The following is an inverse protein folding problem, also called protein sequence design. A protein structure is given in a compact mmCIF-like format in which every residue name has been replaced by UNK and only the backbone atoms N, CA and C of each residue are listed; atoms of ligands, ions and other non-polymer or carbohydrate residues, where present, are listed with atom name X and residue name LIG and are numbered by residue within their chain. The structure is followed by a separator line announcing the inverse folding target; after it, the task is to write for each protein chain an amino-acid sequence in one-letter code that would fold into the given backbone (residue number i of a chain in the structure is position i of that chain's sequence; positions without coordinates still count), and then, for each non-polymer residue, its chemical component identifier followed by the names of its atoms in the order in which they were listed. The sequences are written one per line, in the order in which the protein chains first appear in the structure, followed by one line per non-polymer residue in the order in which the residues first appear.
data_IF_388864778834
#
_entry.id   IF_388864778834
#
_cell.length_a   1.000
_cell.length_b   1.000
_cell.length_c   1.000
_cell.angle_alpha   90.00
_cell.angle_beta   90.00
_cell.angle_gamma   90.00
#
_symmetry.space_group_name_H-M   'P 1'
#
loop_
_entity.id
_entity.type
_entity.pdbx_description
1 polymer ?
#
# COMPACT_ATOMS: atom_id res chain seq x y z
N UNK A 1 -22.72 20.86 66.26
CA UNK A 1 -22.86 19.67 65.65
C UNK A 1 -22.62 19.57 64.12
N UNK A 2 -21.21 19.38 63.87
CA UNK A 2 -20.97 19.16 62.97
C UNK A 2 -21.71 17.89 61.96
N UNK A 3 -21.78 18.03 61.29
CA UNK A 3 -22.35 17.00 59.69
C UNK A 3 -20.83 16.33 59.25
N UNK A 4 -20.85 15.50 59.20
CA UNK A 4 -19.58 14.52 58.28
C UNK A 4 -20.47 13.77 57.44
N UNK A 5 -20.18 14.33 56.03
CA UNK A 5 -20.94 13.54 55.16
C UNK A 5 -20.05 12.49 54.40
N UNK A 6 -20.35 11.24 54.54
CA UNK A 6 -19.68 9.87 54.60
C UNK A 6 -19.56 9.98 52.41
N UNK A 7 -18.14 10.09 52.37
CA UNK A 7 -18.12 10.49 50.64
C UNK A 7 -17.85 8.72 50.28
N UNK A 8 -18.49 8.18 49.74
CA UNK A 8 -18.49 6.48 48.83
C UNK A 8 -17.21 6.41 47.79
N UNK A 9 -16.04 6.02 47.92
CA UNK A 9 -15.27 6.30 46.68
C UNK A 9 -16.08 5.71 45.18
N UNK A 10 -15.72 6.61 43.61
CA UNK A 10 -16.49 5.88 42.55
C UNK A 10 -15.77 4.92 42.03
N UNK A 11 -16.78 4.08 41.67
CA UNK A 11 -15.69 2.55 41.27
C UNK A 11 -14.31 2.37 40.35
N UNK A 12 -14.44 3.76 39.96
CA UNK A 12 -12.77 3.58 39.24
C UNK A 12 -12.01 3.14 40.41
N UNK A 13 -11.80 2.77 41.36
CA UNK A 13 -10.63 2.51 42.28
C UNK A 13 -10.75 1.19 42.47
N UNK A 14 -11.34 -0.23 41.79
CA UNK A 14 -10.83 -1.29 41.41
C UNK A 14 -9.98 -1.62 40.14
N UNK A 15 -9.48 -0.86 40.14
CA UNK A 15 -7.95 -1.62 39.06
C UNK A 15 -7.61 -2.71 40.56
N UNK A 16 -8.45 -4.61 40.07
CA UNK A 16 -7.85 -5.12 40.88
C UNK A 16 -6.53 -5.24 40.53
N UNK A 17 -6.03 -5.24 41.79
CA UNK A 17 -4.37 -5.43 41.94
C UNK A 17 -3.75 -6.59 42.06
N UNK A 18 -4.88 -7.73 41.80
CA UNK A 18 -4.31 -9.21 41.56
C UNK A 18 -5.01 -9.82 39.95
N UNK A 19 -5.80 -8.97 39.56
CA UNK A 19 -6.01 -9.47 38.06
C UNK A 19 -5.45 -9.41 37.27
N UNK A 20 -4.01 -8.71 37.45
CA UNK A 20 -2.89 -9.22 36.55
C UNK A 20 -1.62 -9.90 36.92
N UNK A 21 -1.15 -10.55 36.74
CA UNK A 21 0.58 -10.82 36.74
C UNK A 21 1.88 -10.16 36.84
N UNK A 22 1.21 -8.86 36.72
CA UNK A 22 2.57 -8.10 37.06
C UNK A 22 2.98 -7.93 38.51
N UNK A 23 4.02 -8.40 38.95
CA UNK A 23 4.77 -8.51 40.25
C UNK A 23 4.54 -6.69 40.28
N UNK A 24 3.63 -6.56 41.60
CA UNK A 24 3.19 -5.71 42.16
C UNK A 24 4.33 -5.18 43.60
N UNK A 25 4.84 -6.29 43.96
CA UNK A 25 6.13 -5.93 45.04
C UNK A 25 7.58 -5.66 44.82
N UNK A 26 7.48 -5.41 43.59
CA UNK A 26 8.67 -4.72 42.86
C UNK A 26 8.16 -3.20 42.61
N UNK A 27 8.83 -2.41 43.07
CA UNK A 27 8.71 -0.89 43.62
C UNK A 27 8.50 -0.07 41.94
N UNK A 28 9.03 -0.40 40.99
CA UNK A 28 9.24 0.19 39.64
C UNK A 28 7.97 -0.41 39.17
N UNK A 29 7.40 -1.35 39.04
CA UNK A 29 6.08 -2.05 38.68
C UNK A 29 4.92 -1.21 39.21
N UNK A 30 5.14 -1.14 40.58
CA UNK A 30 3.77 -0.54 41.32
C UNK A 30 3.88 1.39 41.06
N UNK A 31 5.11 1.61 41.10
CA UNK A 31 4.67 2.76 39.76
C UNK A 31 4.54 2.92 39.00
N UNK A 32 4.56 2.25 37.98
CA UNK A 32 4.27 2.28 37.27
C UNK A 32 2.72 2.10 36.84
N UNK A 33 1.95 1.14 37.43
CA UNK A 33 0.92 0.82 37.37
C UNK A 33 -0.02 2.05 38.16
N UNK A 34 0.55 3.22 39.13
CA UNK A 34 0.19 4.02 40.02
C UNK A 34 -0.30 5.15 38.89
N UNK A 35 1.16 5.64 37.91
CA UNK A 35 0.85 6.28 36.76
C UNK A 35 -0.18 5.88 35.89
N UNK A 36 -0.30 4.95 35.81
CA UNK A 36 -1.55 4.07 34.43
C UNK A 36 -3.09 4.19 35.03
N UNK A 37 -2.89 4.40 36.47
CA UNK A 37 -4.00 4.65 37.07
C UNK A 37 -4.28 6.46 37.11
N UNK A 38 -3.67 7.10 37.05
CA UNK A 38 -3.71 8.75 37.42
C UNK A 38 -4.34 8.80 36.84
N UNK A 39 -5.26 10.50 37.50
CA UNK A 39 -6.18 11.23 37.37
C UNK A 39 -5.61 12.23 35.60
N UNK A 40 -4.93 12.51 35.54
CA UNK A 40 -3.77 12.77 34.62
C UNK A 40 -3.55 12.03 33.19
N UNK A 41 -4.15 12.67 32.58
CA UNK A 41 -4.41 11.88 30.87
C UNK A 41 -2.67 11.71 30.40
N UNK A 42 -1.93 12.97 30.40
CA UNK A 42 -0.59 13.06 30.17
C UNK A 42 0.16 11.94 31.23
N UNK A 43 -0.19 11.88 32.68
CA UNK A 43 0.62 10.89 33.52
C UNK A 43 0.17 9.71 32.62
N UNK A 44 -0.78 9.10 32.22
CA UNK A 44 -1.62 7.76 32.25
C UNK A 44 -0.26 7.53 30.63
N UNK A 45 -0.69 8.61 29.46
CA UNK A 45 0.25 8.65 28.33
C UNK A 45 1.56 8.21 28.34
N UNK A 46 2.14 8.70 29.41
CA UNK A 46 3.53 8.52 29.65
C UNK A 46 3.66 7.25 30.00
N UNK A 47 2.80 6.90 30.95
CA UNK A 47 3.02 5.39 31.78
C UNK A 47 2.54 4.31 30.52
N UNK A 48 2.10 4.38 29.54
CA UNK A 48 1.48 3.39 27.87
C UNK A 48 2.94 3.42 27.62
N UNK A 49 3.86 4.47 27.66
CA UNK A 49 5.22 4.61 26.66
C UNK A 49 6.06 3.78 27.38
N UNK A 50 5.83 4.30 28.62
CA UNK A 50 7.47 3.65 29.27
C UNK A 50 7.18 1.91 29.84
N UNK A 51 5.92 1.94 30.04
CA UNK A 51 5.48 0.25 29.73
C UNK A 51 5.35 -0.63 28.83
N UNK A 52 5.49 0.26 27.26
CA UNK A 52 5.49 -0.56 26.38
C UNK A 52 7.06 -0.92 25.66
N UNK A 53 7.87 0.06 26.59
CA UNK A 53 9.72 -0.11 25.93
C UNK A 53 9.65 -1.19 27.04
N UNK A 54 9.16 -1.85 27.94
CA UNK A 54 9.96 -2.90 28.45
C UNK A 54 9.35 -4.17 27.79
N UNK A 55 8.61 -4.53 26.63
CA UNK A 55 8.48 -5.48 26.04
C UNK A 55 7.81 -6.52 26.76
N UNK A 56 7.46 -6.61 27.90
CA UNK A 56 6.83 -7.51 29.11
C UNK A 56 5.19 -7.81 28.66
N UNK A 57 4.81 -8.97 27.98
CA UNK A 57 3.74 -9.71 28.21
C UNK A 57 2.72 -9.48 29.22
N UNK A 58 3.35 -9.15 30.65
CA UNK A 58 2.69 -9.16 32.10
C UNK A 58 1.41 -8.00 31.59
N UNK A 59 2.01 -6.87 31.13
CA UNK A 59 1.97 -6.11 30.86
C UNK A 59 0.29 -5.66 29.65
N UNK A 60 0.26 -6.78 29.28
CA UNK A 60 -0.48 -6.76 27.61
C UNK A 60 -2.01 -6.53 28.12
N UNK A 61 -2.53 -7.35 29.08
CA UNK A 61 -3.80 -7.12 29.50
C UNK A 61 -4.24 -5.30 29.63
N UNK A 62 -3.35 -4.74 30.98
CA UNK A 62 -3.79 -3.46 31.32
C UNK A 62 -3.36 -2.34 29.93
N UNK A 63 -2.19 -2.41 29.09
CA UNK A 63 -2.14 -1.73 27.96
C UNK A 63 -3.51 -1.93 26.78
N UNK A 64 -3.83 -2.73 26.84
CA UNK A 64 -5.26 -3.34 25.90
C UNK A 64 -6.66 -2.82 26.63
N UNK A 65 -6.24 -2.63 27.75
CA UNK A 65 -7.37 -2.15 28.68
C UNK A 65 -7.76 -0.45 28.32
N UNK A 66 -6.58 0.30 28.45
CA UNK A 66 -6.39 1.45 28.13
C UNK A 66 -5.93 1.67 26.89
N UNK A 67 -6.50 1.01 25.94
CA UNK A 67 -6.73 1.25 24.36
C UNK A 67 -7.86 1.27 24.34
N UNK A 68 -9.25 0.09 25.12
CA UNK A 68 -10.66 0.07 24.85
C UNK A 68 -11.39 0.77 25.72
N UNK A 69 -10.74 1.63 27.25
CA UNK A 69 -11.68 2.27 27.96
C UNK A 69 -11.20 3.34 28.46
N UNK A 70 -10.02 4.01 27.95
CA UNK A 70 -9.31 5.17 28.38
C UNK A 70 -10.01 6.42 28.07
N UNK A 71 -10.89 7.32 28.69
CA UNK A 71 -11.68 8.43 28.65
C UNK A 71 -10.97 9.84 27.59
N UNK A 72 -9.51 9.55 27.21
CA UNK A 72 -8.44 10.51 26.87
C UNK A 72 -7.96 9.53 25.24
N UNK A 73 -7.95 10.81 24.22
CA UNK A 73 -7.74 10.07 23.26
C UNK A 73 -6.59 9.56 22.81
N UNK A 74 -6.00 10.83 23.31
CA UNK A 74 -4.28 10.18 23.39
C UNK A 74 -3.54 9.02 24.11
N UNK A 75 -3.88 8.97 25.09
CA UNK A 75 -3.56 8.14 25.82
C UNK A 75 -4.56 6.71 25.25
N UNK A 76 -5.29 6.18 24.98
CA UNK A 76 -5.93 5.36 23.54
C UNK A 76 -5.16 5.27 22.20
N UNK A 77 -5.10 6.46 21.32
CA UNK A 77 -4.25 6.82 20.35
C UNK A 77 -2.44 5.83 20.64
N UNK A 78 -1.91 6.13 21.43
CA UNK A 78 -0.50 5.80 22.11
C UNK A 78 -0.91 4.66 22.43
N UNK A 79 -1.72 3.22 23.59
CA UNK A 79 -1.62 2.26 23.20
C UNK A 79 -2.16 1.59 22.09
N UNK A 80 -2.92 2.25 20.84
CA UNK A 80 -3.23 1.73 19.90
C UNK A 80 -1.59 2.01 19.26
N UNK A 81 -1.02 2.69 18.78
CA UNK A 81 0.62 2.44 18.08
C UNK A 81 1.45 1.60 19.03
N UNK A 82 1.36 1.47 20.55
CA UNK A 82 2.17 0.44 20.97
C UNK A 82 2.25 -0.89 20.61
N UNK A 83 0.67 -1.44 20.98
CA UNK A 83 0.32 -2.59 21.07
C UNK A 83 0.82 -3.15 19.81
N UNK A 84 1.49 -2.41 18.76
CA UNK A 84 1.99 -3.41 17.79
C UNK A 84 3.42 -3.74 17.82
N UNK A 85 3.85 -3.92 18.96
CA UNK A 85 5.24 -4.39 19.40
C UNK A 85 4.63 -5.86 20.28
N UNK A 86 3.60 -6.23 19.92
CA UNK A 86 2.80 -7.41 20.18
C UNK A 86 2.00 -7.93 18.87
N UNK A 87 2.39 -9.57 18.75
CA UNK A 87 1.21 -9.76 17.78
C UNK A 87 0.58 -11.38 18.44
N UNK A 88 -0.67 -11.18 19.40
CA UNK A 88 -1.58 -11.59 19.64
C UNK A 88 -2.66 -11.61 19.82
N UNK A 89 -3.28 -12.78 19.69
CA UNK A 89 -4.82 -12.67 19.02
C UNK A 89 -5.29 -11.62 20.11
N UNK A 90 -4.99 -11.66 21.60
CA UNK A 90 -5.81 -10.32 21.89
C UNK A 90 -5.94 -8.95 21.45
N UNK A 91 -4.09 -8.66 21.44
CA UNK A 91 -3.37 -7.56 21.03
C UNK A 91 -4.36 -7.21 19.26
N UNK A 92 -5.27 -7.88 18.06
CA UNK A 92 -5.27 -8.16 17.06
C UNK A 92 -6.61 -7.79 17.37
N UNK A 93 -6.96 -8.71 18.13
CA UNK A 93 -8.92 -8.42 18.56
C UNK A 93 -9.45 -7.11 18.97
N UNK A 94 -8.23 -5.98 19.98
CA UNK A 94 -8.53 -4.65 20.49
C UNK A 94 -8.01 -4.11 19.35
N UNK A 95 -6.84 -4.35 18.45
CA UNK A 95 -6.65 -2.84 17.26
C UNK A 95 -7.98 -3.13 16.37
N UNK A 96 -8.35 -4.71 16.07
CA UNK A 96 -9.68 -4.42 15.26
C UNK A 96 -10.92 -3.65 15.87
N UNK A 97 -11.07 -4.25 17.22
CA UNK A 97 -12.44 -2.84 18.13
C UNK A 97 -11.95 -1.57 17.61
N UNK A 98 -10.59 -1.29 17.93
CA UNK A 98 -9.96 0.41 18.11
C UNK A 98 -10.42 0.82 16.49
N UNK A 99 -10.60 0.28 15.78
CA UNK A 99 -11.16 0.89 14.01
C UNK A 99 -12.13 1.75 14.03
N UNK A 100 -13.09 1.68 14.94
CA UNK A 100 -14.64 2.10 15.67
C UNK A 100 -14.04 2.90 16.61
N UNK A 101 -13.12 3.65 16.99
CA UNK A 101 -13.24 4.43 18.27
C UNK A 101 -13.57 6.10 17.71
N UNK A 102 -14.26 6.16 18.34
CA UNK A 102 -14.69 7.70 18.49
C UNK A 102 -13.56 9.07 17.72
N UNK A 103 -12.22 8.99 18.26
CA UNK A 103 -11.29 9.70 17.65
C UNK A 103 -10.62 9.19 16.16
N UNK A 104 -10.53 9.87 15.61
CA UNK A 104 -10.20 9.64 14.34
C UNK A 104 -8.34 9.20 14.41
N UNK A 105 -7.49 9.81 15.04
CA UNK A 105 -5.90 9.64 15.63
C UNK A 105 -6.22 8.23 15.81
N UNK A 106 -6.87 7.70 16.67
CA UNK A 106 -7.08 6.53 17.25
C UNK A 106 -7.02 5.58 16.47
N UNK A 107 -8.16 5.44 15.58
CA UNK A 107 -8.89 4.76 14.19
C UNK A 107 -7.40 4.35 13.27
N UNK A 108 -6.83 5.51 12.85
CA UNK A 108 -5.42 5.85 12.20
C UNK A 108 -4.31 4.63 12.98
N UNK A 109 -4.12 5.04 14.21
CA UNK A 109 -3.08 3.78 14.68
C UNK A 109 -3.44 2.44 14.94
N UNK A 110 -4.89 2.33 15.01
CA UNK A 110 -4.92 1.00 15.09
C UNK A 110 -5.02 0.61 13.86
N UNK A 111 -5.35 0.78 12.61
CA UNK A 111 -5.33 0.49 11.22
C UNK A 111 -3.49 0.70 10.98
N UNK A 112 -2.69 1.19 11.43
CA UNK A 112 -1.57 1.28 11.09
C UNK A 112 -0.72 0.21 11.81
N UNK A 113 -0.85 -0.05 12.84
CA UNK A 113 -0.53 -1.12 14.11
C UNK A 113 -1.11 -2.53 13.93
N UNK A 114 -2.09 -2.38 13.23
CA UNK A 114 -2.81 -3.84 12.21
C UNK A 114 -1.90 -4.16 10.90
N UNK A 115 -1.62 -3.17 9.97
CA UNK A 115 -0.66 -3.33 8.63
C UNK A 115 1.21 -3.34 8.86
N UNK A 116 1.07 -3.38 10.43
CA UNK A 116 2.57 -4.12 10.85
C UNK A 116 2.53 -4.89 11.32
N UNK A 117 1.81 -5.69 11.18
CA UNK A 117 1.69 -7.33 11.81
C UNK A 117 2.38 -8.20 10.77
N UNK A 118 2.64 -9.01 10.90
CA UNK A 118 3.78 -9.99 9.93
C UNK A 118 3.50 -11.08 10.56
N UNK A 119 3.23 -12.27 11.60
CA UNK A 119 2.97 -13.30 11.63
C UNK A 119 1.45 -13.80 11.34
N UNK A 120 0.90 -14.66 10.43
CA UNK A 120 0.07 -15.50 10.40
C UNK A 120 -1.18 -15.54 10.84
N UNK A 121 -0.54 -16.29 12.29
CA UNK A 121 -1.59 -17.15 12.79
C UNK A 121 -2.63 -15.93 13.73
N UNK A 122 -1.63 -14.75 14.60
CA UNK A 122 -2.81 -13.60 14.70
C UNK A 122 -3.58 -13.29 14.06
N UNK A 123 -2.73 -12.79 12.59
CA UNK A 123 -3.07 -12.29 11.20
C UNK A 123 -4.73 -12.90 10.92
N UNK A 124 -4.69 -13.94 10.85
CA UNK A 124 -5.92 -14.63 10.69
C UNK A 124 -7.11 -14.24 11.72
N UNK A 125 -7.04 -13.46 12.58
CA UNK A 125 -8.66 -12.69 12.85
C UNK A 125 -8.89 -12.20 12.26
N UNK A 126 -8.19 -11.18 11.34
CA UNK A 126 -8.75 -10.13 10.40
C UNK A 126 -9.60 -10.86 9.46
N UNK A 127 -9.21 -11.59 9.03
CA UNK A 127 -10.30 -12.63 7.99
C UNK A 127 -11.65 -12.83 8.33
N UNK A 128 -11.72 -13.41 9.81
CA UNK A 128 -12.68 -13.18 10.68
C UNK A 128 -13.38 -11.94 10.86
N UNK A 129 -12.69 -11.06 11.00
CA UNK A 129 -13.37 -9.62 11.23
C UNK A 129 -13.91 -8.95 10.37
N UNK A 130 -12.98 -9.09 9.04
CA UNK A 130 -13.85 -8.88 7.77
C UNK A 130 -15.35 -9.10 6.98
N UNK A 131 -15.27 -10.51 7.32
CA UNK A 131 -16.32 -11.04 7.29
C UNK A 131 -17.85 -10.63 7.56
N UNK A 132 -17.47 -9.51 8.95
CA UNK A 132 -18.81 -9.45 9.43
C UNK A 132 -18.51 -7.83 9.36
N UNK A 133 -17.67 -7.47 8.91
CA UNK A 133 -17.39 -6.12 8.87
C UNK A 133 -18.11 -4.96 8.07
N UNK A 134 -19.14 -3.75 8.40
CA UNK A 134 -19.70 -2.79 7.75
C UNK A 134 -19.44 -1.14 7.65
N UNK A 135 -18.67 -1.09 8.58
CA UNK A 135 -17.52 0.07 8.36
C UNK A 135 -16.58 -0.06 7.35
N UNK A 136 -16.82 1.17 6.50
CA UNK A 136 -16.09 1.40 5.03
C UNK A 136 -14.52 1.59 5.92
N UNK A 137 -14.26 2.43 6.59
CA UNK A 137 -12.70 2.45 7.42
C UNK A 137 -12.38 1.26 7.41
N UNK A 138 -12.87 0.97 8.55
CA UNK A 138 -12.63 -0.57 9.12
C UNK A 138 -12.23 -1.75 8.21
N UNK A 139 -13.18 -2.03 7.17
CA UNK A 139 -13.17 -3.03 6.18
C UNK A 139 -11.46 -2.32 4.90
N UNK A 140 -11.72 -1.27 4.74
CA UNK A 140 -10.33 -0.87 4.06
C UNK A 140 -8.86 -1.24 4.85
N UNK A 141 -9.39 -0.77 6.26
CA UNK A 141 -7.70 -1.16 7.12
C UNK A 141 -7.63 -2.62 7.13
N UNK A 142 -8.56 -3.32 7.53
CA UNK A 142 -8.36 -5.00 7.50
C UNK A 142 -8.02 -5.26 6.23
N UNK A 143 -8.02 -4.92 4.86
CA UNK A 143 -7.93 -5.18 3.52
C UNK A 143 -6.62 -4.78 3.55
N UNK A 144 -6.17 -3.88 3.78
CA UNK A 144 -4.59 -3.28 3.83
C UNK A 144 -3.54 -3.73 4.92
N UNK A 145 -4.40 -4.30 6.07
CA UNK A 145 -3.25 -5.38 6.93
C UNK A 145 -3.47 -6.71 6.52
N UNK A 146 -4.53 -7.80 6.09
CA UNK A 146 -4.46 -8.64 5.05
C UNK A 146 -3.39 -8.56 3.66
N UNK A 147 -3.35 -7.28 2.76
CA UNK A 147 -1.93 -7.01 1.94
C UNK A 147 -0.52 -7.82 2.42
N UNK A 148 -0.50 -6.87 3.42
CA UNK A 148 0.94 -7.29 4.18
C UNK A 148 1.17 -8.86 4.71
N UNK A 149 0.07 -9.42 4.97
CA UNK A 149 0.82 -10.84 5.81
C UNK A 149 0.44 -11.88 4.62
N UNK A 150 -0.39 -11.45 3.48
CA UNK A 150 -0.30 -12.18 2.17
C UNK A 150 -0.92 -13.40 2.92
N UNK A 151 -2.33 -13.71 3.69
CA UNK A 151 -3.02 -14.72 3.64
C UNK A 151 -3.34 -15.68 2.69
N UNK A 152 -3.25 -16.89 2.27
CA UNK A 152 -4.33 -17.21 0.64
C UNK A 152 -5.77 -17.42 1.03
N UNK A 153 -6.05 -17.49 2.07
CA UNK A 153 -7.70 -17.65 2.76
C UNK A 153 -7.75 -16.47 2.49
N UNK A 154 -7.42 -15.15 2.01
CA UNK A 154 -7.95 -13.82 2.24
C UNK A 154 -8.52 -13.53 0.75
N UNK A 155 -8.11 -14.17 -0.11
CA UNK A 155 -8.24 -14.04 -1.53
C UNK A 155 -10.10 -13.64 -1.78
N UNK A 156 -10.15 -14.86 -1.30
CA UNK A 156 -12.11 -15.08 -1.54
C UNK A 156 -13.08 -14.05 -0.81
N UNK A 157 -12.27 -13.10 0.20
CA UNK A 157 -12.87 -12.06 1.03
C UNK A 157 -12.84 -10.74 -0.10
N UNK A 158 -10.88 -10.87 -0.75
CA UNK A 158 -11.14 -9.70 -1.31
C UNK A 158 -11.66 -9.60 -2.89
N UNK A 159 -11.80 -11.16 -3.56
CA UNK A 159 -12.42 -11.37 -4.71
C UNK A 159 -14.01 -10.78 -4.17
N UNK A 160 -14.79 -10.99 -3.31
CA UNK A 160 -15.97 -10.13 -2.86
C UNK A 160 -16.28 -8.64 -2.54
N UNK A 161 -14.93 -8.63 -2.19
CA UNK A 161 -14.52 -7.18 -2.05
C UNK A 161 -14.43 -6.10 -3.28
N UNK A 162 -14.62 -7.25 -4.18
CA UNK A 162 -14.37 -5.60 -5.50
C UNK A 162 -15.71 -5.44 -5.93
N UNK A 163 -16.57 -5.52 -5.63
CA UNK A 163 -17.88 -5.13 -5.64
C UNK A 163 -18.61 -4.35 -4.69
N UNK A 164 -17.41 -4.25 -4.19
CA UNK A 164 -17.97 -3.04 -2.32
C UNK A 164 -18.26 -1.53 -2.99
N UNK A 165 -19.34 -1.06 -2.36
CA UNK A 165 -19.78 0.09 -2.94
C UNK A 165 -18.71 1.24 -2.92
N UNK A 166 -17.90 1.31 -1.94
CA UNK A 166 -16.58 1.98 -1.36
C UNK A 166 -15.90 1.87 -2.72
N UNK A 167 -14.96 2.60 -2.97
CA UNK A 167 -13.54 2.21 -4.01
C UNK A 167 -12.55 2.26 -3.75
N UNK A 168 -12.30 3.05 -1.89
CA UNK A 168 -11.31 2.42 -1.22
C UNK A 168 -11.08 0.94 -0.83
N UNK A 169 -11.96 0.77 -0.58
CA UNK A 169 -12.44 -1.19 -0.25
C UNK A 169 -12.11 -1.62 -1.51
N UNK A 170 -13.00 -1.47 -2.63
CA UNK A 170 -12.58 -2.21 -3.94
C UNK A 170 -10.95 -2.08 -4.30
N UNK A 171 -10.42 -0.84 -3.76
CA UNK A 171 -8.83 -0.46 -4.44
C UNK A 171 -7.71 -1.18 -3.79
N UNK A 172 -8.23 -1.46 -2.45
CA UNK A 172 -7.48 -2.71 -1.15
C UNK A 172 -7.58 -4.19 -1.86
N UNK A 173 -8.87 -4.40 -1.90
CA UNK A 173 -9.72 -5.24 -2.10
C UNK A 173 -8.57 -5.99 -3.76
N UNK A 174 -8.05 -5.17 -4.77
CA UNK A 174 -7.19 -5.34 -5.74
C UNK A 174 -6.24 -5.44 -5.28
N UNK A 175 -5.38 -4.44 -3.88
CA UNK A 175 -4.30 -4.95 -4.15
C UNK A 175 -3.80 -6.45 -2.79
N UNK A 176 -4.36 -6.64 -2.20
CA UNK A 176 -5.12 -8.10 -1.74
C UNK A 176 -4.48 -8.88 -2.81
N UNK A 177 -5.10 -8.57 -4.07
CA UNK A 177 -4.87 -10.00 -5.05
C UNK A 177 -3.81 -10.25 -5.66
N UNK A 178 -3.36 -8.62 -5.75
CA UNK A 178 -2.33 -8.71 -6.38
C UNK A 178 -1.27 -8.81 -5.72
N UNK A 179 -1.02 -8.73 -4.92
CA UNK A 179 0.09 -9.22 -3.26
C UNK A 179 -0.01 -10.89 -3.43
N UNK A 180 -1.13 -11.64 -3.71
CA UNK A 180 -1.21 -12.79 -3.28
C UNK A 180 -1.00 -13.89 -4.98
N UNK A 181 -1.01 -12.66 -6.15
CA UNK A 181 -0.55 -12.63 -7.12
C UNK A 181 -1.66 -13.70 -7.84
N UNK A 182 -3.12 -13.93 -7.02
CA UNK A 182 -4.53 -14.92 -7.12
C UNK A 182 -4.62 -14.83 -8.70
N UNK A 183 -4.16 -15.84 -9.34
CA UNK A 183 -4.55 -16.03 -10.98
C UNK A 183 -5.99 -16.36 -11.43
N UNK A 184 -6.78 -16.84 -10.47
CA UNK A 184 -8.65 -16.31 -10.71
C UNK A 184 -8.96 -15.26 -10.39
N UNK A 185 -8.17 -14.35 -10.10
CA UNK A 185 -8.72 -13.04 -9.97
C UNK A 185 -9.00 -12.60 -11.42
N UNK A 186 -7.90 -12.82 -12.42
CA UNK A 186 -7.28 -11.76 -13.18
C UNK A 186 -8.57 -11.73 -14.54
N UNK A 187 -9.67 -12.40 -14.26
CA UNK A 187 -11.23 -12.11 -14.93
C UNK A 187 -11.66 -10.83 -14.44
N UNK A 188 -12.16 -10.72 -13.07
CA UNK A 188 -12.46 -9.61 -12.42
C UNK A 188 -11.97 -8.51 -12.00
N UNK A 189 -10.37 -8.64 -12.17
CA UNK A 189 -9.72 -7.56 -12.53
C UNK A 189 -9.77 -6.73 -13.70
N UNK A 190 -9.89 -7.66 -14.55
CA UNK A 190 -10.05 -7.05 -16.22
C UNK A 190 -11.18 -6.45 -16.56
N UNK A 191 -12.32 -6.82 -15.35
CA UNK A 191 -13.90 -6.36 -15.41
C UNK A 191 -13.62 -4.91 -15.07
N UNK A 192 -12.86 -4.46 -13.73
CA UNK A 192 -12.58 -3.19 -12.90
C UNK A 192 -12.20 -2.67 -14.12
N UNK A 193 -10.81 -3.06 -14.79
CA UNK A 193 -9.92 -1.67 -15.75
C UNK A 193 -11.12 -1.31 -17.08
N UNK A 194 -12.00 -2.16 -17.39
CA UNK A 194 -12.95 -1.98 -18.38
C UNK A 194 -13.79 -1.07 -17.42
N UNK A 195 -14.45 -0.95 -16.53
CA UNK A 195 -16.12 -0.79 -16.27
C UNK A 195 -15.94 0.10 -14.65
N UNK A 196 -15.11 0.08 -13.74
CA UNK A 196 -14.89 0.67 -12.72
C UNK A 196 -15.52 2.23 -12.64
N UNK A 197 -16.10 3.06 -11.70
CA UNK A 197 -16.50 4.30 -12.33
C UNK A 197 -14.95 5.10 -11.53
N UNK A 198 -14.16 4.71 -10.45
CA UNK A 198 -12.84 4.90 -10.20
C UNK A 198 -12.04 4.90 -10.80
N UNK A 199 -11.16 6.17 -11.50
CA UNK A 199 -9.91 5.76 -12.48
C UNK A 199 -8.47 5.27 -11.39
N UNK A 200 -8.91 5.64 -9.72
CA UNK A 200 -7.64 4.80 -8.71
C UNK A 200 -7.86 3.28 -8.80
N UNK A 201 -9.23 2.50 -9.05
CA UNK A 201 -9.30 0.96 -8.95
C UNK A 201 -8.88 0.80 -10.42
N UNK A 202 -9.82 1.41 -11.38
CA UNK A 202 -8.74 1.06 -13.16
C UNK A 202 -7.82 1.03 -12.93
N UNK A 203 -6.76 1.82 -12.52
CA UNK A 203 -5.17 2.09 -12.38
C UNK A 203 -5.16 0.86 -11.57
N UNK A 204 -5.40 0.40 -10.23
CA UNK A 204 -4.74 -0.32 -9.31
C UNK A 204 -5.39 -1.69 -10.07
N UNK A 205 -5.99 -2.21 -10.56
CA UNK A 205 -6.45 -3.33 -11.56
C UNK A 205 -5.05 -3.65 -12.72
N UNK A 206 -5.06 -2.34 -13.43
CA UNK A 206 -4.33 -2.73 -14.52
C UNK A 206 -2.79 -3.14 -13.97
N UNK A 207 -2.32 -2.45 -12.71
CA UNK A 207 -1.37 -2.54 -12.38
C UNK A 207 -1.35 -4.05 -11.86
N UNK A 208 -2.38 -5.34 -11.40
CA UNK A 208 -2.49 -6.00 -10.72
C UNK A 208 -2.72 -6.92 -11.60
N UNK A 209 -2.99 -6.72 -13.07
CA UNK A 209 -2.82 -7.42 -14.36
C UNK A 209 -1.63 -8.03 -14.27
N UNK A 210 -0.47 -7.04 -14.05
CA UNK A 210 0.70 -7.89 -14.37
C UNK A 210 1.45 -8.65 -13.76
N UNK A 211 0.51 -9.34 -12.99
CA UNK A 211 0.97 -10.75 -12.51
C UNK A 211 -0.14 -11.91 -13.37
N UNK A 212 -0.42 -12.05 -14.24
CA UNK A 212 -0.54 -12.52 -15.68
C UNK A 212 0.60 -13.64 -16.32
N UNK A 213 0.41 -14.27 -16.30
CA UNK A 213 1.49 -15.37 -16.66
C UNK A 213 1.55 -15.91 -18.04
N UNK A 214 0.29 -15.29 -19.15
CA UNK A 214 0.30 -15.41 -20.53
C UNK A 214 -0.29 -13.83 -21.10
N UNK A 215 -0.67 -13.71 -22.27
CA UNK A 215 -0.87 -12.76 -22.88
C UNK A 215 -2.66 -12.62 -22.75
N UNK A 216 -2.93 -13.72 -22.03
CA UNK A 216 -4.65 -13.17 -21.38
C UNK A 216 -4.92 -11.60 -21.39
N UNK A 217 -4.42 -11.22 -21.10
CA UNK A 217 -5.01 -9.84 -20.13
C UNK A 217 -4.58 -8.91 -21.57
N UNK A 218 -4.17 -9.32 -22.56
CA UNK A 218 -3.84 -7.89 -23.75
C UNK A 218 -4.63 -7.25 -24.29
N UNK A 219 -5.89 -7.75 -24.63
CA UNK A 219 -7.40 -7.12 -25.20
C UNK A 219 -7.39 -5.96 -23.57
N UNK A 220 -7.20 -6.23 -22.83
CA UNK A 220 -7.69 -5.46 -21.62
C UNK A 220 -6.99 -4.64 -21.31
N UNK A 221 -5.36 -4.44 -21.05
CA UNK A 221 -4.27 -3.82 -21.28
C UNK A 221 -4.58 -2.61 -22.85
N UNK A 222 -4.65 -3.10 -23.77
CA UNK A 222 -4.78 -2.56 -24.91
C UNK A 222 -6.01 -1.37 -24.65
N UNK A 223 -6.70 -1.86 -24.62
CA UNK A 223 -8.24 -0.82 -24.34
C UNK A 223 -7.59 0.08 -23.19
N UNK A 224 -7.32 -0.25 -22.25
CA UNK A 224 -6.71 0.70 -20.68
C UNK A 224 -5.55 1.83 -21.34
N UNK A 225 -5.01 1.24 -22.31
CA UNK A 225 -3.96 2.60 -23.11
C UNK A 225 -4.84 3.34 -23.58
N UNK A 226 -6.46 3.67 -23.58
CA UNK A 226 -7.13 4.60 -24.34
C UNK A 226 -7.67 4.97 -23.31
N UNK A 227 -7.66 4.53 -21.75
CA UNK A 227 -8.93 5.61 -20.88
C UNK A 227 -8.33 6.93 -20.71
N UNK A 228 -10.02 7.20 -19.95
CA UNK A 228 -10.10 8.85 -20.08
C UNK A 228 -8.92 9.43 -19.08
N UNK A 229 -8.40 8.54 -17.79
CA UNK A 229 -7.72 9.13 -16.88
C UNK A 229 -6.02 8.29 -17.35
N UNK A 230 -5.33 9.69 -17.27
CA UNK A 230 -3.86 9.10 -17.83
C UNK A 230 -3.11 8.24 -17.01
N UNK A 231 -3.44 8.12 -15.54
CA UNK A 231 -2.72 7.44 -14.94
C UNK A 231 -3.06 5.79 -14.78
N UNK A 232 -4.21 5.86 -15.56
CA UNK A 232 -4.10 4.45 -15.82
C UNK A 232 -3.87 4.03 -17.22
N UNK A 233 -3.89 5.21 -18.17
CA UNK A 233 -2.88 4.51 -19.43
C UNK A 233 -1.66 4.57 -19.24
N UNK A 234 -0.80 5.31 -17.98
CA UNK A 234 0.17 5.00 -17.65
C UNK A 234 0.42 3.45 -17.26
N UNK A 235 -0.18 3.10 -16.33
CA UNK A 235 -0.42 1.74 -15.45
C UNK A 235 -0.28 1.01 -16.66
N UNK A 236 -0.96 1.26 -17.34
CA UNK A 236 -1.07 0.16 -18.70
C UNK A 236 -0.12 0.24 -19.66
N UNK A 237 0.20 0.82 -20.13
CA UNK A 237 2.11 1.15 -20.53
C UNK A 237 3.30 0.27 -20.13
N UNK A 238 3.04 0.61 -18.71
CA UNK A 238 3.62 -0.22 -17.75
C UNK A 238 3.86 -1.46 -17.60
N UNK A 239 2.18 -1.79 -17.48
CA UNK A 239 1.83 -3.68 -17.50
C UNK A 239 2.53 -3.95 -18.42
N UNK A 240 1.84 -3.37 -19.89
CA UNK A 240 1.89 -4.05 -21.13
C UNK A 240 3.74 -4.41 -21.21
N UNK A 241 4.10 -3.52 -20.82
CA UNK A 241 6.02 -4.01 -20.48
C UNK A 241 6.52 -4.51 -19.94
N UNK A 242 6.29 -4.72 -18.42
CA UNK A 242 6.08 -6.02 -17.58
C UNK A 242 6.08 -7.22 -18.03
N UNK A 243 4.74 -7.41 -18.77
CA UNK A 243 4.28 -8.99 -19.46
C UNK A 243 4.74 -8.91 -20.79
N UNK A 244 5.50 -8.20 -21.03
CA UNK A 244 6.13 -8.48 -22.83
C UNK A 244 5.61 -8.53 -23.99
N UNK A 245 4.15 -7.82 -23.56
CA UNK A 245 3.27 -8.25 -24.38
C UNK A 245 3.34 -7.33 -26.06
N UNK A 246 4.34 -8.01 -26.50
CA UNK A 246 4.76 -7.30 -28.26
C UNK A 246 3.75 -7.11 -29.22
N UNK A 247 2.31 -7.82 -29.23
CA UNK A 247 1.43 -7.88 -29.65
C UNK A 247 1.01 -6.45 -29.44
N UNK A 248 1.43 -5.40 -27.92
CA UNK A 248 0.29 -4.03 -28.14
C UNK A 248 1.17 -3.25 -28.69
N UNK A 249 1.87 -3.53 -29.91
CA UNK A 249 3.58 -2.70 -30.11
C UNK A 249 2.16 -1.24 -30.67
N UNK A 250 1.29 -1.10 -31.43
CA UNK A 250 0.92 -0.18 -32.37
C UNK A 250 -0.33 0.46 -31.39
N UNK A 251 -0.80 -0.15 -30.20
CA UNK A 251 -1.49 0.61 -29.04
C UNK A 251 -0.21 1.74 -28.03
N UNK A 252 0.66 1.31 -27.83
CA UNK A 252 1.90 1.58 -27.72
C UNK A 252 2.66 2.88 -27.98
N UNK A 253 3.01 2.44 -29.63
CA UNK A 253 3.07 3.48 -30.93
C UNK A 253 2.15 4.53 -30.66
N UNK A 254 0.81 4.32 -30.56
CA UNK A 254 -0.22 5.88 -30.21
C UNK A 254 0.12 6.50 -29.12
N UNK A 255 0.37 5.98 -28.03
CA UNK A 255 0.34 6.41 -26.29
C UNK A 255 1.75 7.05 -26.42
N UNK A 256 3.05 7.39 -27.50
CA UNK A 256 3.55 7.92 -27.22
C UNK A 256 3.23 9.52 -27.58
N UNK A 257 2.12 9.71 -28.50
CA UNK A 257 1.67 11.20 -28.43
C UNK A 257 0.91 11.52 -27.74
N UNK A 258 1.07 10.88 -26.69
CA UNK A 258 0.12 11.11 -25.18
C UNK A 258 -0.05 12.57 -24.84
N UNK A 259 -1.24 13.43 -24.50
CA UNK A 259 -1.15 14.91 -24.15
C UNK A 259 -0.52 14.61 -22.36
N UNK A 260 -0.16 13.75 -22.19
CA UNK A 260 0.36 13.70 -20.60
C UNK A 260 1.72 12.75 -21.19
N UNK A 261 3.25 13.82 -20.54
CA UNK A 261 4.19 13.42 -21.01
C UNK A 261 4.50 11.92 -19.86
N UNK A 262 3.87 11.53 -19.01
CA UNK A 262 4.48 10.33 -17.92
C UNK A 262 3.32 9.10 -18.71
N UNK A 263 2.78 9.08 -19.44
CA UNK A 263 2.24 7.96 -20.42
C UNK A 263 3.02 7.85 -21.71
N UNK A 264 3.73 9.45 -22.24
CA UNK A 264 4.50 8.98 -23.42
C UNK A 264 5.97 8.58 -22.99
N UNK A 265 6.72 8.44 -21.49
CA UNK A 265 7.57 7.81 -20.97
C UNK A 265 7.24 6.70 -20.98
N UNK A 266 6.07 6.28 -20.13
CA UNK A 266 5.85 4.63 -19.96
C UNK A 266 5.66 4.22 -21.34
N UNK A 267 5.21 4.33 -22.06
CA UNK A 267 4.74 3.76 -23.23
C UNK A 267 6.18 3.63 -24.36
N UNK A 268 6.93 4.41 -24.54
CA UNK A 268 8.74 4.61 -24.74
C UNK A 268 9.52 3.75 -23.92
N UNK A 269 9.50 3.74 -22.44
CA UNK A 269 9.98 2.40 -21.98
C UNK A 269 9.19 1.20 -22.09
N UNK A 270 8.27 0.64 -22.26
CA UNK A 270 7.66 -0.24 -23.16
C UNK A 270 8.34 -0.73 -24.24
N UNK A 271 8.23 0.33 -25.31
CA UNK A 271 8.46 -0.35 -26.58
C UNK A 271 10.28 -0.38 -26.40
N UNK A 272 10.89 -0.22 -25.77
CA UNK A 272 12.28 -0.46 -25.24
C UNK A 272 12.41 -1.68 -24.55
N UNK A 273 11.82 -2.01 -23.64
CA UNK A 273 11.93 -3.20 -22.55
C UNK A 273 11.39 -4.17 -24.12
N UNK A 274 10.37 -4.28 -24.93
CA UNK A 274 9.84 -5.41 -25.96
C UNK A 274 10.91 -5.50 -26.83
N UNK A 275 11.96 -4.47 -27.21
CA UNK A 275 12.61 -4.45 -28.53
C UNK A 275 12.19 -4.56 -29.48
N UNK A 276 11.13 -3.64 -29.85
CA UNK A 276 10.85 -3.31 -31.23
C UNK A 276 10.97 -2.38 -32.35
N UNK A 277 12.15 -3.36 -32.78
CA UNK A 277 13.05 -2.89 -33.75
C UNK A 277 12.06 -1.63 -35.01
N UNK A 278 10.82 -2.12 -35.53
CA UNK A 278 10.19 -1.20 -35.64
C UNK A 278 9.18 0.44 -35.28
N UNK A 279 9.59 0.21 -34.09
CA UNK A 279 9.31 1.30 -32.74
C UNK A 279 10.23 2.56 -33.36
N UNK A 280 11.59 1.65 -33.82
CA UNK A 280 12.79 2.91 -33.50
C UNK A 280 12.65 4.63 -33.91
N UNK A 281 12.02 4.49 -34.81
CA UNK A 281 11.48 6.17 -35.51
C UNK A 281 10.88 6.85 -34.86
N UNK A 282 9.73 5.57 -34.32
CA UNK A 282 8.99 6.71 -33.50
C UNK A 282 9.64 7.03 -32.25
N UNK A 283 10.34 6.43 -31.76
CA UNK A 283 11.27 6.49 -29.96
C UNK A 283 12.25 7.79 -30.68
N UNK A 284 12.64 7.48 -31.80
CA UNK A 284 13.75 8.67 -31.65
C UNK A 284 13.44 9.67 -32.02
N UNK A 285 12.27 10.10 -32.56
CA UNK A 285 11.34 11.42 -32.84
C UNK A 285 11.14 12.14 -31.01
N UNK A 286 11.42 11.51 -30.29
CA UNK A 286 11.48 11.55 -28.52
C UNK A 286 12.47 12.42 -28.12
N UNK A 287 13.59 12.07 -28.71
CA UNK A 287 14.95 12.72 -28.81
C UNK A 287 14.47 13.95 -28.38
N UNK A 288 13.80 14.98 -29.11
CA UNK A 288 13.74 16.39 -29.30
C UNK A 288 12.79 17.09 -28.62
N UNK A 289 11.80 15.62 -27.36
CA UNK A 289 10.82 15.93 -26.48
C UNK A 289 10.94 17.16 -25.69
N UNK A 290 10.26 17.87 -25.19
CA UNK A 290 10.25 19.50 -24.18
C UNK A 290 10.75 19.06 -22.66
N UNK A 291 10.23 18.06 -22.96
CA UNK A 291 10.65 17.09 -20.96
C UNK A 291 12.18 16.55 -21.14
N UNK A 292 12.90 16.72 -20.62
CA UNK A 292 14.17 16.09 -20.30
C UNK A 292 14.01 14.42 -20.01
N UNK A 293 13.09 14.16 -19.16
CA UNK A 293 13.24 12.76 -18.70
C UNK A 293 12.60 12.13 -19.62
N UNK A 294 11.58 12.50 -20.81
CA UNK A 294 11.11 11.58 -21.99
C UNK A 294 12.37 11.42 -22.96
N UNK A 295 13.06 12.54 -23.24
CA UNK A 295 14.11 12.27 -23.91
C UNK A 295 15.53 10.99 -23.14
N UNK A 296 15.32 11.25 -22.23
CA UNK A 296 16.33 10.60 -21.71
C UNK A 296 15.69 8.77 -21.61
N UNK A 297 14.53 8.73 -21.30
CA UNK A 297 13.56 7.50 -21.46
C UNK A 297 14.07 6.81 -23.17
N UNK A 298 13.73 7.83 -24.13
CA UNK A 298 13.76 7.84 -25.44
C UNK A 298 15.04 7.10 -25.80
N UNK A 299 16.54 7.94 -25.11
CA UNK A 299 17.85 7.16 -25.55
C UNK A 299 18.15 6.13 -25.00
N UNK A 300 17.52 5.43 -23.71
CA UNK A 300 17.78 4.53 -22.97
C UNK A 300 16.91 3.44 -23.94
N UNK A 301 15.80 3.47 -23.92
CA UNK A 301 14.61 3.29 -25.28
C UNK A 301 15.18 2.44 -26.54
N UNK A 302 15.88 3.01 -27.09
CA UNK A 302 16.57 2.42 -28.38
C UNK A 302 18.06 2.04 -28.03
N UNK A 303 18.35 1.86 -27.01
CA UNK A 303 19.46 1.25 -26.24
C UNK A 303 18.82 -0.20 -26.48
N UNK A 304 17.94 -0.15 -25.63
CA UNK A 304 17.27 -1.48 -25.32
C UNK A 304 17.25 -2.27 -26.86
N UNK A 305 16.44 -1.06 -27.57
CA UNK A 305 15.95 -1.89 -29.14
C UNK A 305 17.04 -2.37 -30.11
N UNK A 306 17.98 -1.97 -29.73
CA UNK A 306 19.36 -2.25 -30.34
C UNK A 306 19.84 -2.26 -31.83
N UNK A 307 18.50 -1.55 -32.47
CA UNK A 307 18.79 -0.80 -33.89
C UNK A 307 19.68 0.54 -34.66
N UNK A 308 20.71 -0.34 -35.27
CA UNK A 308 21.50 0.67 -35.76
C UNK A 308 21.24 1.89 -36.46
N UNK A 309 19.81 2.03 -37.12
CA UNK A 309 19.33 2.58 -37.45
C UNK A 309 19.37 4.51 -36.53
N UNK A 310 19.21 4.20 -35.15
CA UNK A 310 19.21 5.06 -33.97
C UNK A 310 20.74 5.80 -33.97
N UNK A 311 22.06 4.98 -34.13
CA UNK A 311 23.26 5.58 -34.01
C UNK A 311 23.16 6.95 -34.37
N UNK A 312 22.62 7.68 -35.49
CA UNK A 312 22.66 9.09 -35.98
C UNK A 312 22.05 9.86 -35.02
N UNK A 313 20.84 9.48 -34.54
CA UNK A 313 19.92 10.54 -33.58
C UNK A 313 20.92 10.41 -32.38
N UNK A 314 20.88 9.49 -31.67
CA UNK A 314 21.63 9.13 -30.58
C UNK A 314 22.98 9.99 -30.60
N UNK A 315 24.11 10.18 -31.80
CA UNK A 315 24.98 10.91 -31.93
C UNK A 315 24.62 12.18 -31.45
N UNK A 316 23.47 13.10 -31.70
CA UNK A 316 22.85 14.70 -32.08
C UNK A 316 22.91 14.63 -30.54
N UNK A 317 22.12 13.45 -29.63
CA UNK A 317 21.49 13.36 -28.49
C UNK A 317 22.89 13.39 -27.55
N UNK A 318 23.92 13.64 -27.67
CA UNK A 318 25.06 13.31 -26.95
C UNK A 318 25.69 15.13 -27.05
N UNK A 319 24.72 15.84 -27.75
CA UNK A 319 24.96 17.39 -27.22
C UNK A 319 23.80 18.31 -26.65
N UNK A 320 22.70 17.28 -25.45
CA UNK A 320 21.49 17.50 -25.25
C UNK A 320 21.94 18.66 -23.91
N UNK A 321 20.78 19.02 -23.70
CA UNK A 321 21.27 20.37 -22.57
C UNK A 321 21.23 19.34 -21.32
N UNK A 322 20.86 18.63 -20.87
CA UNK A 322 20.48 17.70 -20.22
C UNK A 322 21.92 16.65 -19.98
N UNK A 323 22.82 16.81 -18.62
CA UNK A 323 23.45 15.94 -18.85
C UNK A 323 23.27 14.37 -18.50
N UNK A 324 21.96 13.91 -17.95
CA UNK A 324 21.28 12.69 -17.99
C UNK A 324 20.69 12.06 -19.28
N UNK A 325 20.44 12.99 -20.45
CA UNK A 325 20.23 12.67 -21.62
C UNK A 325 21.13 12.00 -22.37
N UNK A 326 22.24 13.33 -21.94
CA UNK A 326 23.94 12.65 -22.39
C UNK A 326 24.53 11.65 -22.46
N UNK A 327 24.30 10.81 -20.70
CA UNK A 327 24.38 9.75 -20.23
C UNK A 327 24.12 8.54 -21.05
N UNK A 328 22.53 8.91 -20.69
CA UNK A 328 21.66 7.67 -21.97
C UNK A 328 22.06 7.47 -22.74
N UNK A 329 22.65 8.49 -23.82
CA UNK A 329 22.92 8.41 -25.19
C UNK A 329 23.83 7.67 -25.35
N UNK A 330 25.12 7.87 -24.68
CA UNK A 330 25.98 7.02 -24.32
C UNK A 330 26.02 6.03 -23.73
N UNK A 331 25.46 5.56 -23.03
CA UNK A 331 25.34 3.94 -22.91
C UNK A 331 24.08 3.38 -24.03
N UNK A 332 23.12 3.83 -24.72
CA UNK A 332 22.60 3.63 -25.76
C UNK A 332 23.43 3.18 -26.92
N UNK A 333 24.54 4.20 -27.32
CA UNK A 333 25.45 3.92 -28.27
C UNK A 333 26.57 2.57 -27.74
N UNK A 334 26.85 2.49 -26.91
CA UNK A 334 27.57 1.26 -26.60
C UNK A 334 26.79 0.06 -26.58
N UNK A 335 25.16 0.36 -25.73
CA UNK A 335 24.72 -1.22 -26.02
C UNK A 335 24.53 -1.59 -27.30
N UNK A 336 24.29 -0.29 -28.56
CA UNK A 336 23.86 -0.82 -30.33
C UNK A 336 25.65 -1.11 -30.93
N UNK A 337 26.18 -1.15 -30.35
CA UNK A 337 27.69 -1.34 -31.01
C UNK A 337 28.30 -2.67 -30.25
N UNK A 338 27.62 -2.92 -29.03
CA UNK A 338 28.31 -4.40 -28.50
C UNK A 338 27.27 -5.30 -28.83
N UNK A 339 26.05 -5.28 -29.54
CA UNK A 339 24.83 -6.18 -29.83
C UNK A 339 25.16 -6.22 -30.96
N UNK A 340 26.32 -5.98 -31.93
CA UNK A 340 27.32 -6.04 -33.82
C UNK A 340 27.99 -7.44 -32.97
#
# INVERSE_FOLDING_TARGET
MTSSLSSSPSPSAYLARDAFDVDTTDADNARRLARLSDGDATRRRLAVLDIAELEDDAWLPLLIERLRTDGDADVRRTAAERLSGWETDAVVESLCDALHDPDAATRAAAANSLSALKQADPGRALVRRLLTEHDTFARTALLRALRELRLPESAALALNALDDPSPAVRREAVAVLGWLRHAAALPALAALVRADPSPEVRKAAAGALGFATDDSMLSTLIAALTDSAWQVREEAAATVGKLRLTAARDALALALDDAYWQVTLQATRALGRLKLADSTAAVSALLTFPISNVRKEAALALGEIGDVTALAVLDAALGDPDPEVRKAARIAIAQIGAAR
#
